data_IF_061526599331
#
_entry.id   IF_061526599331
#
_cell.length_a   1.000
_cell.length_b   1.000
_cell.length_c   1.000
_cell.angle_alpha   90.00
_cell.angle_beta   90.00
_cell.angle_gamma   90.00
#
_symmetry.space_group_name_H-M   'P 1'
#
loop_
_entity.id
_entity.type
_entity.pdbx_description
1 polymer ?
#
# COMPACT_ATOMS: atom_id res chain seq x y z
N UNK A 1 9.16 -42.17 14.42
CA UNK A 1 8.83 -40.79 15.58
C UNK A 1 9.90 -40.05 15.92
N UNK A 2 9.86 -39.22 15.61
CA UNK A 2 10.96 -37.74 15.62
C UNK A 2 11.64 -37.48 17.36
N UNK A 3 12.70 -37.21 17.16
CA UNK A 3 13.55 -37.24 19.07
C UNK A 3 12.46 -36.41 19.55
N UNK A 4 12.25 -36.34 20.98
CA UNK A 4 12.10 -34.76 21.39
C UNK A 4 12.86 -33.52 21.74
N UNK A 5 13.99 -33.84 21.29
CA UNK A 5 15.27 -33.19 20.94
C UNK A 5 14.79 -32.56 19.65
N UNK A 6 14.21 -33.12 18.71
CA UNK A 6 13.62 -32.37 17.36
C UNK A 6 12.76 -31.59 17.09
N UNK A 7 12.00 -31.87 18.44
CA UNK A 7 11.08 -30.91 18.27
C UNK A 7 11.09 -30.03 19.25
N UNK A 8 12.07 -29.76 20.16
CA UNK A 8 12.61 -28.99 21.35
C UNK A 8 13.02 -27.85 19.87
N UNK A 9 14.17 -28.04 19.08
CA UNK A 9 15.10 -27.73 18.06
C UNK A 9 13.94 -26.92 17.11
N UNK A 10 13.14 -27.48 16.63
CA UNK A 10 12.15 -26.72 16.11
C UNK A 10 11.32 -25.56 16.44
N UNK A 11 11.25 -25.52 18.12
CA UNK A 11 10.30 -24.69 18.95
C UNK A 11 11.49 -23.45 19.32
N UNK A 12 12.46 -24.14 19.09
CA UNK A 12 13.35 -23.13 19.60
C UNK A 12 13.84 -22.21 18.56
N UNK A 13 13.65 -22.27 17.29
CA UNK A 13 14.16 -22.12 15.45
C UNK A 13 12.33 -21.07 16.02
N UNK A 14 11.35 -21.27 16.20
CA UNK A 14 10.51 -21.00 16.33
C UNK A 14 10.24 -19.19 17.35
N UNK A 15 11.45 -19.48 18.01
CA UNK A 15 11.87 -18.29 19.23
C UNK A 15 13.22 -17.76 19.02
N UNK A 16 13.34 -17.79 17.74
CA UNK A 16 15.40 -16.57 17.56
C UNK A 16 14.87 -15.51 18.00
N UNK A 17 15.87 -14.99 18.67
CA UNK A 17 16.67 -13.51 19.07
C UNK A 17 17.63 -12.84 18.42
N UNK A 18 17.24 -11.77 17.81
CA UNK A 18 16.48 -11.00 17.54
C UNK A 18 15.21 -11.65 16.23
N UNK A 19 13.81 -11.28 16.95
CA UNK A 19 12.76 -11.57 16.39
C UNK A 19 12.95 -11.31 14.86
N UNK A 20 12.55 -12.27 14.15
CA UNK A 20 12.64 -12.50 12.25
C UNK A 20 11.19 -12.29 12.06
N UNK A 21 10.68 -11.10 11.68
CA UNK A 21 9.40 -11.31 10.88
C UNK A 21 9.46 -12.03 10.02
N UNK A 22 7.94 -12.38 9.41
CA UNK A 22 7.64 -13.24 8.51
C UNK A 22 8.04 -15.15 8.91
N UNK A 23 8.49 -14.98 10.25
CA UNK A 23 9.12 -16.60 10.35
C UNK A 23 7.97 -17.34 11.02
N UNK A 24 6.98 -16.92 11.61
CA UNK A 24 6.17 -17.65 12.20
C UNK A 24 5.00 -18.56 11.53
N UNK A 25 5.43 -19.42 11.21
CA UNK A 25 4.76 -20.60 10.14
C UNK A 25 3.61 -21.62 11.33
N UNK A 26 2.25 -21.81 10.85
CA UNK A 26 1.31 -22.43 11.79
C UNK A 26 1.08 -23.71 11.48
N UNK A 27 1.63 -24.96 11.81
CA UNK A 27 1.42 -26.28 11.35
C UNK A 27 0.26 -26.94 12.00
N UNK A 28 -0.21 -28.39 11.19
CA UNK A 28 -1.10 -29.21 11.67
C UNK A 28 -0.70 -29.70 12.93
N UNK A 29 -1.46 -29.18 14.29
CA UNK A 29 -1.27 -29.80 15.50
C UNK A 29 -0.56 -28.63 16.29
N UNK A 30 0.21 -27.24 15.87
CA UNK A 30 0.22 -26.37 16.66
C UNK A 30 -0.86 -25.90 17.90
N UNK A 31 -0.66 -25.21 18.87
CA UNK A 31 -1.44 -23.98 19.53
C UNK A 31 -1.81 -22.95 18.91
N UNK A 32 -2.48 -22.85 18.53
CA UNK A 32 -2.92 -21.33 17.51
C UNK A 32 -2.75 -19.98 18.40
N UNK A 33 -2.71 -20.31 19.32
CA UNK A 33 -2.52 -19.58 20.56
C UNK A 33 -1.49 -19.35 21.30
N UNK A 34 -0.01 -19.88 21.29
CA UNK A 34 1.27 -19.95 21.29
C UNK A 34 1.75 -18.36 21.39
N UNK A 35 1.79 -18.04 20.38
CA UNK A 35 2.06 -16.78 19.80
C UNK A 35 0.71 -15.73 19.56
N UNK A 36 1.13 -14.70 19.80
CA UNK A 36 0.25 -13.54 19.25
C UNK A 36 -0.09 -13.22 17.87
N UNK A 37 0.70 -13.65 17.00
CA UNK A 37 0.57 -13.84 15.57
C UNK A 37 1.61 -14.68 14.74
N UNK A 38 0.73 -15.31 13.62
CA UNK A 38 1.21 -16.32 13.48
C UNK A 38 1.09 -15.56 11.80
N UNK A 39 2.51 -16.10 10.56
CA UNK A 39 2.45 -15.55 9.37
C UNK A 39 2.17 -16.56 8.36
N UNK A 40 1.93 -15.92 7.44
CA UNK A 40 1.50 -16.86 6.28
C UNK A 40 0.16 -17.41 6.31
N UNK A 41 -0.32 -17.01 7.37
CA UNK A 41 -1.52 -18.22 7.48
C UNK A 41 -3.36 -17.81 6.32
N UNK A 42 -3.24 -19.20 5.73
CA UNK A 42 -5.00 -19.06 5.15
C UNK A 42 -6.11 -18.94 5.84
N UNK A 43 -7.25 -18.01 5.74
CA UNK A 43 -8.16 -18.51 6.35
C UNK A 43 -8.63 -19.73 6.16
N UNK A 44 -9.15 -20.11 7.33
CA UNK A 44 -10.28 -21.95 7.48
C UNK A 44 -11.74 -21.51 7.05
N UNK A 45 -12.20 -22.29 6.61
CA UNK A 45 -13.37 -22.32 6.00
C UNK A 45 -14.40 -21.93 6.69
N UNK A 46 -14.42 -21.82 8.19
CA UNK A 46 -15.35 -20.95 8.31
C UNK A 46 -15.36 -19.96 8.80
N UNK A 47 -14.19 -19.45 8.55
CA UNK A 47 -14.59 -17.92 8.84
C UNK A 47 -14.54 -17.53 7.34
N UNK A 48 -14.12 -18.07 6.07
CA UNK A 48 -15.02 -17.92 4.74
C UNK A 48 -16.29 -17.75 4.57
N UNK A 49 -17.18 -18.60 5.42
CA UNK A 49 -18.45 -18.96 5.36
C UNK A 49 -18.82 -17.90 6.26
N UNK A 50 -18.27 -17.68 7.23
CA UNK A 50 -18.76 -16.29 8.45
C UNK A 50 -18.54 -14.73 7.11
N UNK A 51 -17.28 -14.97 6.54
CA UNK A 51 -17.35 -13.40 5.87
C UNK A 51 -18.32 -13.04 4.71
N UNK A 52 -18.64 -14.40 3.96
CA UNK A 52 -19.53 -14.02 2.87
C UNK A 52 -21.02 -13.62 3.63
N UNK A 53 -21.06 -14.32 4.70
CA UNK A 53 -22.43 -13.93 5.21
C UNK A 53 -22.33 -12.48 5.51
N UNK A 54 -21.28 -12.17 6.23
CA UNK A 54 -21.22 -10.76 6.41
C UNK A 54 -21.22 -9.53 5.38
N UNK A 55 -20.71 -10.06 4.42
CA UNK A 55 -20.85 -9.57 3.09
C UNK A 55 -22.14 -9.42 2.30
N UNK A 56 -22.90 -10.35 2.76
CA UNK A 56 -24.47 -10.48 2.34
C UNK A 56 -25.01 -8.90 3.04
N UNK A 57 -25.09 -9.37 4.44
CA UNK A 57 -25.46 -8.07 5.28
C UNK A 57 -25.01 -7.07 5.01
N UNK A 58 -23.51 -6.35 4.73
CA UNK A 58 -23.51 -4.95 4.55
C UNK A 58 -24.26 -4.78 2.90
N UNK A 59 -23.92 -5.41 2.07
CA UNK A 59 -24.86 -5.22 0.68
C UNK A 59 -26.20 -4.61 1.13
N UNK A 60 -27.03 -5.73 1.96
CA UNK A 60 -28.27 -5.37 2.28
C UNK A 60 -28.68 -4.12 2.97
N UNK A 61 -27.28 -3.54 3.37
CA UNK A 61 -27.69 -2.07 3.79
C UNK A 61 -26.40 -0.98 3.99
N UNK A 62 -26.83 -1.06 2.57
CA UNK A 62 -25.85 0.40 2.22
C UNK A 62 -25.67 1.21 2.71
N UNK A 63 -24.51 2.02 2.46
CA UNK A 63 -24.60 3.96 2.43
C UNK A 63 -26.24 4.01 1.59
N UNK A 64 -26.79 6.06 1.96
CA UNK A 64 -27.64 6.31 1.87
C UNK A 64 -27.06 7.19 0.52
N UNK A 65 -28.01 7.28 -0.38
CA UNK A 65 -27.79 8.15 -2.09
C UNK A 65 -26.76 9.16 -1.82
N UNK A 66 -27.61 9.80 -0.41
CA UNK A 66 -27.26 11.24 0.13
C UNK A 66 -25.76 11.15 0.66
N UNK A 67 -25.47 10.28 1.36
CA UNK A 67 -24.00 9.97 2.13
C UNK A 67 -23.13 9.61 1.28
N UNK A 68 -23.36 8.45 0.54
CA UNK A 68 -22.77 8.21 -1.04
C UNK A 68 -21.77 9.83 -1.78
N UNK A 69 -22.92 10.13 -1.91
CA UNK A 69 -22.47 11.43 -2.45
C UNK A 69 -21.63 12.43 -1.72
N UNK A 70 -22.17 12.56 -0.52
CA UNK A 70 -21.42 13.27 0.22
C UNK A 70 -19.86 12.89 0.52
N UNK A 71 -19.43 11.78 0.88
CA UNK A 71 -18.32 11.10 1.08
C UNK A 71 -17.35 10.68 -0.23
N UNK A 72 -17.88 11.01 -1.45
CA UNK A 72 -17.40 11.06 -2.56
C UNK A 72 -16.49 12.90 -3.02
N UNK A 73 -18.04 13.55 -2.85
CA UNK A 73 -17.62 14.76 -3.38
C UNK A 73 -16.78 15.97 -2.88
N UNK A 74 -16.50 15.38 -1.38
CA UNK A 74 -15.23 16.53 -0.65
C UNK A 74 -14.48 15.34 -0.08
N UNK A 75 -13.52 14.32 -0.25
CA UNK A 75 -12.95 13.19 0.25
C UNK A 75 -11.72 13.69 1.21
N UNK A 76 -10.90 15.03 0.84
CA UNK A 76 -9.99 15.82 1.36
C UNK A 76 -10.66 15.94 2.74
N UNK A 77 -11.69 17.05 2.87
CA UNK A 77 -12.49 17.10 3.82
C UNK A 77 -12.60 15.93 5.35
N UNK A 78 -12.68 14.41 4.86
CA UNK A 78 -12.42 13.44 5.66
C UNK A 78 -11.36 13.64 6.76
N UNK A 79 -10.27 13.29 5.21
CA UNK A 79 -9.05 13.66 5.59
C UNK A 79 -8.52 14.55 6.77
N UNK A 80 -9.16 15.74 6.64
CA UNK A 80 -8.34 17.11 7.44
C UNK A 80 -8.93 16.61 8.71
N UNK A 81 -10.43 16.15 8.61
CA UNK A 81 -10.88 16.06 10.49
C UNK A 81 -10.30 14.43 10.57
N UNK A 82 -9.96 13.86 10.34
CA UNK A 82 -8.67 13.33 10.99
C UNK A 82 -7.91 13.53 11.64
N UNK A 83 -6.82 14.26 10.52
CA UNK A 83 -5.68 14.39 10.95
C UNK A 83 -5.62 15.63 12.32
N UNK A 84 -6.60 16.60 12.26
CA UNK A 84 -7.19 17.50 13.13
C UNK A 84 -7.36 17.00 14.40
N UNK A 85 -8.08 15.60 14.98
CA UNK A 85 -8.25 15.01 15.96
C UNK A 85 -7.47 14.14 16.39
N UNK A 86 -6.59 13.90 15.86
CA UNK A 86 -5.43 12.11 15.58
C UNK A 86 -4.05 12.78 15.74
N UNK A 87 -3.68 13.74 15.10
CA UNK A 87 -2.47 14.50 14.93
C UNK A 87 -1.16 13.71 14.54
N UNK A 88 -0.17 13.11 15.08
CA UNK A 88 0.94 12.42 14.93
C UNK A 88 0.37 10.74 15.77
N UNK A 89 -0.40 10.56 16.75
CA UNK A 89 -0.59 9.37 17.98
C UNK A 89 -1.12 8.16 17.57
N UNK A 90 -1.58 8.58 16.18
CA UNK A 90 -2.71 7.45 15.92
C UNK A 90 -1.29 6.30 14.89
N UNK A 91 -1.29 6.50 14.07
CA UNK A 91 0.05 5.71 13.06
C UNK A 91 1.38 5.04 13.98
N UNK A 92 1.64 4.31 13.87
CA UNK A 92 2.87 4.03 14.57
C UNK A 92 4.01 3.98 12.88
N UNK A 93 5.42 4.23 13.73
CA UNK A 93 6.26 3.84 12.67
C UNK A 93 6.82 2.98 12.04
N UNK A 94 6.82 2.86 10.80
CA UNK A 94 6.80 1.55 10.27
C UNK A 94 8.16 0.61 10.26
N UNK A 95 8.61 0.25 11.38
CA UNK A 95 9.42 -0.92 11.26
C UNK A 95 10.35 -1.71 10.42
N UNK A 96 9.03 -1.86 9.50
CA UNK A 96 9.12 -3.10 8.80
C UNK A 96 9.18 -2.77 7.69
N UNK A 97 9.59 -2.01 7.23
CA UNK A 97 9.88 -1.42 5.57
C UNK A 97 11.22 -1.45 5.16
N UNK A 98 12.37 -1.26 5.56
CA UNK A 98 13.50 -1.88 4.88
C UNK A 98 13.63 -3.58 4.52
N UNK A 99 12.90 -4.37 5.39
CA UNK A 99 13.00 -5.59 5.04
C UNK A 99 11.84 -6.25 3.99
N UNK A 100 10.98 -5.23 3.51
CA UNK A 100 9.99 -5.69 2.79
C UNK A 100 10.34 -4.88 1.58
N UNK A 101 11.03 -3.62 1.81
CA UNK A 101 11.29 -2.82 0.43
C UNK A 101 12.60 -2.82 0.51
N UNK A 102 13.81 -3.57 0.23
CA UNK A 102 15.12 -3.69 0.14
C UNK A 102 16.00 -2.30 -0.62
N UNK A 103 15.20 -1.94 -1.54
CA UNK A 103 15.33 -0.42 -2.43
C UNK A 103 15.39 0.65 -1.10
N UNK A 104 14.87 0.46 -0.54
CA UNK A 104 14.83 1.83 0.45
C UNK A 104 16.14 1.55 1.27
N UNK A 105 16.65 0.68 1.43
CA UNK A 105 18.11 0.38 2.01
C UNK A 105 19.28 0.95 0.98
N UNK A 106 18.90 0.68 -0.29
CA UNK A 106 19.70 1.02 -1.33
C UNK A 106 20.04 2.64 -1.78
N UNK A 107 19.09 3.34 -1.44
CA UNK A 107 18.98 4.74 -1.88
C UNK A 107 19.30 5.74 -0.48
N UNK A 108 19.27 5.02 0.45
CA UNK A 108 19.84 5.43 1.70
C UNK A 108 21.58 5.52 1.79
N UNK A 109 21.96 4.48 1.51
CA UNK A 109 23.76 4.46 1.09
C UNK A 109 24.61 5.62 1.19
N UNK A 110 25.43 5.61 1.73
CA UNK A 110 26.25 7.18 1.16
C UNK A 110 26.52 7.12 0.20
N UNK A 111 26.68 6.54 -0.70
CA UNK A 111 27.50 6.36 -1.80
C UNK A 111 26.37 6.51 -3.54
N UNK A 112 25.23 6.25 -2.87
CA UNK A 112 24.09 5.98 -3.67
C UNK A 112 23.58 7.40 -5.02
N UNK A 113 24.36 8.35 -4.66
CA UNK A 113 24.24 9.19 -5.55
C UNK A 113 23.00 9.70 -5.31
N UNK A 114 22.42 11.55 -6.10
CA UNK A 114 21.28 11.82 -5.84
C UNK A 114 20.79 10.73 -6.30
N UNK A 115 19.28 10.71 -5.04
CA UNK A 115 18.17 10.05 -5.01
C UNK A 115 16.98 10.90 -4.76
N UNK A 116 15.93 10.55 -5.37
CA UNK A 116 14.63 10.99 -5.09
C UNK A 116 13.33 10.06 -4.70
N UNK A 117 13.10 10.37 -3.58
CA UNK A 117 12.00 9.74 -3.05
C UNK A 117 10.41 9.78 -2.64
N UNK A 118 9.67 9.73 -3.50
CA UNK A 118 8.01 10.49 -3.38
C UNK A 118 7.44 9.55 -2.21
N UNK A 119 7.06 9.97 -0.95
CA UNK A 119 6.09 9.10 -0.08
C UNK A 119 4.46 9.91 -0.47
N UNK A 120 3.60 9.10 -1.30
CA UNK A 120 2.11 9.22 -1.34
C UNK A 120 1.29 8.99 -0.42
N UNK A 121 0.65 9.65 0.52
CA UNK A 121 -0.13 9.68 1.56
C UNK A 121 0.61 9.42 2.65
N UNK A 122 1.53 10.95 2.85
CA UNK A 122 2.57 10.20 4.07
C UNK A 122 1.88 10.33 5.28
N UNK A 123 0.86 10.99 5.38
CA UNK A 123 -0.01 11.02 7.07
C UNK A 123 1.13 12.22 7.80
N UNK A 124 1.13 11.55 9.34
CA UNK A 124 2.41 12.22 10.03
C UNK A 124 3.81 11.76 9.28
N UNK A 125 3.74 11.28 9.06
CA UNK A 125 5.30 11.06 8.30
C UNK A 125 5.68 9.81 8.86
N UNK A 126 5.21 8.65 9.32
CA UNK A 126 6.02 7.34 9.68
C UNK A 126 6.06 6.67 8.88
N UNK A 127 6.57 6.76 7.54
CA UNK A 127 7.57 6.36 6.58
C UNK A 127 8.41 7.10 6.34
N UNK A 128 8.34 8.20 5.81
CA UNK A 128 9.39 9.31 6.01
C UNK A 128 10.63 9.68 6.51
N UNK A 129 9.82 9.90 8.14
CA UNK A 129 10.90 10.04 9.32
C UNK A 129 11.86 8.96 9.50
N UNK A 130 10.94 7.81 9.86
CA UNK A 130 12.27 6.39 9.44
C UNK A 130 13.48 6.38 8.49
N UNK A 131 12.71 6.71 7.25
CA UNK A 131 14.04 6.77 6.34
C UNK A 131 14.66 7.43 6.31
N UNK A 132 14.59 8.82 6.29
CA UNK A 132 15.55 9.86 7.39
C UNK A 132 16.34 9.37 7.93
N UNK A 133 15.82 8.77 9.40
CA UNK A 133 16.53 8.89 10.49
C UNK A 133 17.65 7.57 9.94
N UNK A 134 17.29 6.59 8.75
CA UNK A 134 18.43 5.89 8.76
C UNK A 134 18.64 5.94 7.41
N UNK A 135 18.96 7.42 7.09
CA UNK A 135 19.69 8.10 5.73
C UNK A 135 21.18 7.76 6.18
N UNK A 136 22.25 7.50 5.09
CA UNK A 136 23.93 7.78 5.62
C UNK A 136 23.84 8.74 3.82
N UNK A 137 23.13 8.87 2.88
CA UNK A 137 23.21 9.69 1.60
C UNK A 137 22.75 11.20 1.96
N UNK A 138 23.91 11.93 1.65
CA UNK A 138 23.65 13.10 1.58
C UNK A 138 22.97 13.96 0.62
N UNK A 139 22.57 13.27 -0.31
CA UNK A 139 22.36 13.55 -2.07
C UNK A 139 20.72 12.74 -1.99
N UNK A 140 20.17 12.56 -0.63
CA UNK A 140 18.50 11.81 -0.72
C UNK A 140 17.76 13.01 -0.46
N UNK A 141 16.60 13.24 -1.05
CA UNK A 141 15.34 13.80 -1.17
C UNK A 141 14.31 12.87 -0.91
N UNK A 142 13.70 13.72 0.17
CA UNK A 142 12.00 12.72 0.45
C UNK A 142 11.25 14.05 0.41
N UNK A 143 10.36 13.31 -0.81
CA UNK A 143 9.03 14.30 -0.73
C UNK A 143 7.93 13.39 -0.17
N UNK A 144 7.44 13.74 0.17
CA UNK A 144 6.08 13.46 1.60
C UNK A 144 4.73 14.12 1.07
N UNK A 145 4.14 13.90 0.42
CA UNK A 145 3.02 13.97 0.12
C UNK A 145 1.78 13.70 0.36
N UNK A 146 1.15 14.47 1.08
CA UNK A 146 -0.41 14.19 1.59
C UNK A 146 -1.60 15.27 1.13
N UNK A 147 -3.33 14.26 0.63
CA UNK A 147 -4.06 14.84 0.48
C UNK A 147 -4.60 16.19 1.21
N UNK A 148 -4.41 15.95 2.49
CA UNK A 148 -4.74 16.08 3.80
C UNK A 148 -3.61 17.48 3.84
N UNK A 149 -4.20 18.97 4.14
CA UNK A 149 -2.95 20.25 4.52
C UNK A 149 -2.91 19.46 5.92
N UNK A 150 -3.86 19.13 7.12
CA UNK A 150 -3.54 18.46 8.48
C UNK A 150 -2.24 17.75 8.39
N UNK A 151 -2.10 16.66 7.84
CA UNK A 151 -1.67 15.75 7.68
C UNK A 151 0.13 16.45 7.85
N UNK A 152 0.14 17.29 6.06
CA UNK A 152 1.33 17.98 6.00
C UNK A 152 1.73 18.86 7.46
N UNK A 153 0.74 19.53 8.03
CA UNK A 153 1.18 20.68 8.84
C UNK A 153 1.63 20.06 9.99
N UNK A 154 1.30 18.78 10.42
CA UNK A 154 1.68 17.32 11.74
C UNK A 154 2.98 17.14 11.07
N UNK A 155 3.02 17.30 9.91
CA UNK A 155 5.25 16.49 9.56
C UNK A 155 5.75 17.89 9.16
N UNK A 156 5.28 18.87 9.06
CA UNK A 156 6.38 20.48 9.48
C UNK A 156 6.39 20.72 10.71
N UNK A 157 5.66 20.56 11.61
CA UNK A 157 6.02 21.08 12.82
C UNK A 157 6.47 19.91 13.82
N UNK A 158 6.77 18.67 13.17
CA UNK A 158 7.88 17.56 14.04
C UNK A 158 8.76 17.89 13.77
N UNK A 159 9.76 17.96 15.16
CA UNK A 159 10.87 17.86 15.41
C UNK A 159 11.84 17.24 14.83
N UNK A 160 10.92 16.21 14.36
CA UNK A 160 11.60 15.22 13.42
C UNK A 160 12.17 15.47 11.56
N UNK A 161 10.97 16.59 11.44
CA UNK A 161 11.49 17.52 10.15
C UNK A 161 12.99 17.91 9.94
N UNK A 162 13.46 17.64 8.40
CA UNK A 162 14.85 17.96 8.34
C UNK A 162 14.81 18.36 7.37
N UNK A 163 14.91 19.64 6.89
CA UNK A 163 14.58 20.17 5.43
C UNK A 163 15.72 20.23 4.50
N UNK A 164 16.84 19.42 4.93
CA UNK A 164 17.96 19.28 4.27
C UNK A 164 17.76 17.76 3.28
N UNK A 165 16.62 17.15 4.02
CA UNK A 165 16.75 15.85 3.51
C UNK A 165 14.77 15.76 2.91
N UNK A 166 14.08 16.35 3.12
CA UNK A 166 12.87 16.12 3.15
C UNK A 166 12.01 18.18 2.51
N UNK A 167 10.79 17.75 1.81
CA UNK A 167 9.96 18.32 1.66
C UNK A 167 8.82 18.20 1.54
N UNK A 168 7.38 18.14 2.73
CA UNK A 168 6.28 17.57 2.83
C UNK A 168 5.09 18.64 2.48
N UNK A 169 4.20 18.39 1.25
CA UNK A 169 3.61 19.34 0.65
C UNK A 169 2.28 18.65 0.45
N UNK A 170 1.16 19.63 -0.11
CA UNK A 170 0.22 18.78 -0.28
C UNK A 170 -0.07 18.74 -1.71
N UNK A 171 -0.89 17.37 -1.92
CA UNK A 171 -0.60 16.73 -3.53
C UNK A 171 -2.30 15.48 -3.27
N UNK A 172 -2.71 16.22 -4.35
CA UNK A 172 -3.63 14.71 -4.70
C UNK A 172 -3.28 13.92 -5.51
N UNK A 173 -2.92 13.04 -5.60
CA UNK A 173 -2.79 11.80 -6.44
C UNK A 173 -2.95 11.77 -7.61
N UNK A 174 -4.76 11.96 -7.42
CA UNK A 174 -5.60 11.66 -8.76
C UNK A 174 -6.12 13.50 -9.22
N UNK A 175 -4.74 14.44 -9.37
CA UNK A 175 -5.20 15.21 -9.61
C UNK A 175 -5.40 15.76 -10.97
N UNK A 176 -6.06 16.60 -11.33
CA UNK A 176 -6.68 16.72 -13.05
C UNK A 176 -5.81 17.85 -13.48
N UNK A 177 -4.59 18.07 -14.18
CA UNK A 177 -3.53 19.13 -14.56
C UNK A 177 -5.13 20.25 -15.25
N UNK A 178 -4.70 21.78 -14.49
CA UNK A 178 -5.85 22.89 -14.72
C UNK A 178 -5.19 23.83 -14.95
N UNK A 179 -5.24 24.82 -15.15
CA UNK A 179 -4.74 26.28 -15.54
C UNK A 179 -3.81 26.73 -14.70
N UNK A 180 -3.12 26.20 -13.31
CA UNK A 180 -2.05 26.45 -12.52
C UNK A 180 -1.07 26.02 -12.08
N UNK A 181 -1.17 24.38 -12.92
CA UNK A 181 -0.14 23.44 -12.93
C UNK A 181 -0.64 22.47 -13.86
N UNK A 182 0.65 21.33 -13.98
CA UNK A 182 0.64 20.28 -14.89
C UNK A 182 0.07 18.32 -13.83
N UNK A 183 -0.57 18.87 -12.75
CA UNK A 183 -1.09 17.93 -11.45
C UNK A 183 -0.05 17.32 -10.77
N UNK A 184 1.24 17.41 -10.86
CA UNK A 184 2.25 16.87 -10.44
C UNK A 184 2.34 17.81 -8.90
N UNK A 185 2.77 16.78 -8.02
CA UNK A 185 3.38 17.53 -6.89
C UNK A 185 4.44 18.74 -6.77
N UNK A 186 4.22 19.78 -6.07
CA UNK A 186 5.45 21.03 -5.68
C UNK A 186 6.78 20.11 -5.66
N UNK A 187 7.41 21.37 -6.91
CA UNK A 187 8.87 20.44 -6.71
C UNK A 187 9.49 19.61 -7.88
N UNK A 188 8.47 18.32 -8.04
CA UNK A 188 8.43 17.28 -8.73
C UNK A 188 7.79 17.88 -10.18
N UNK A 189 8.74 17.07 -11.40
CA UNK A 189 8.26 17.08 -12.80
C UNK A 189 8.63 15.70 -13.37
N UNK A 190 8.42 15.34 -14.92
CA UNK A 190 8.19 14.10 -15.39
C UNK A 190 9.98 13.27 -15.18
N UNK A 191 9.53 12.22 -15.13
CA UNK A 191 11.01 11.47 -15.13
C UNK A 191 11.85 11.72 -13.79
N UNK A 192 11.00 12.39 -12.37
CA UNK A 192 11.97 13.51 -11.80
C UNK A 192 12.42 12.14 -10.70
N UNK A 193 11.88 11.24 -10.09
CA UNK A 193 11.55 10.33 -8.72
C UNK A 193 12.31 9.27 -9.27
N UNK A 194 12.77 8.62 -8.23
CA UNK A 194 13.57 7.31 -8.37
C UNK A 194 12.65 6.45 -8.34
N UNK A 195 12.03 6.24 -6.28
CA UNK A 195 11.11 5.57 -5.60
C UNK A 195 10.16 6.11 -5.47
N UNK A 196 9.12 5.64 -6.02
CA UNK A 196 7.16 5.88 -5.44
C UNK A 196 6.86 5.45 -4.27
N UNK A 197 6.71 5.83 -2.80
CA UNK A 197 5.61 4.48 -1.59
C UNK A 197 4.40 5.11 -2.20
N UNK A 198 3.72 4.35 -1.77
CA UNK A 198 2.71 3.99 -2.26
C UNK A 198 1.87 2.85 -0.75
N UNK A 199 1.44 3.34 0.65
CA UNK A 199 1.23 2.73 1.40
C UNK A 199 0.17 3.25 2.18
N UNK A 200 -0.63 1.95 1.87
CA UNK A 200 -2.92 2.26 2.44
C UNK A 200 -3.56 3.96 1.66
N UNK A 201 -2.52 4.49 0.20
CA UNK A 201 -3.38 5.35 -0.66
C UNK A 201 -4.48 4.63 -1.58
N UNK A 202 -3.90 3.54 -2.79
CA UNK A 202 -4.91 3.37 -3.25
C UNK A 202 -6.34 2.95 -3.08
N UNK A 203 -6.34 1.95 -1.60
CA UNK A 203 -7.67 2.01 -0.96
C UNK A 203 -8.37 2.80 -0.65
N UNK A 204 -7.87 4.59 -0.06
CA UNK A 204 -8.70 5.44 0.10
C UNK A 204 -8.94 6.42 -1.08
N UNK A 205 -8.82 6.20 -2.11
CA UNK A 205 -9.31 6.75 -3.64
C UNK A 205 -10.70 5.80 -3.72
N UNK A 206 -11.23 6.34 -5.00
CA UNK A 206 -12.49 6.40 -5.41
C UNK A 206 -11.83 5.06 -6.47
N UNK A 207 -12.51 4.06 -6.92
CA UNK A 207 -12.02 3.17 -8.07
C UNK A 207 -11.98 4.50 -9.36
N UNK A 208 -12.99 4.99 -9.52
CA UNK A 208 -12.67 5.84 -10.91
C UNK A 208 -11.05 6.88 -10.54
N UNK A 209 -10.53 7.13 -9.38
CA UNK A 209 -9.37 7.80 -9.60
C UNK A 209 -8.01 6.85 -10.00
N UNK A 210 -8.03 5.46 -10.02
CA UNK A 210 -7.40 5.06 -9.64
C UNK A 210 -6.45 5.07 -11.42
N UNK A 211 -6.84 5.20 -12.33
CA UNK A 211 -6.82 5.15 -13.37
C UNK A 211 -5.80 6.29 -13.97
N UNK A 212 -6.27 7.81 -13.15
CA UNK A 212 -5.34 9.31 -13.12
C UNK A 212 -4.37 9.00 -12.04
N UNK A 213 -4.50 8.24 -10.83
CA UNK A 213 -3.20 8.39 -9.79
C UNK A 213 -1.85 7.75 -10.78
N UNK A 214 -2.55 6.60 -11.30
CA UNK A 214 -1.63 5.56 -12.15
C UNK A 214 -0.57 6.22 -12.66
N UNK A 215 -1.64 6.89 -13.93
CA UNK A 215 -0.98 8.01 -14.57
C UNK A 215 -0.13 8.88 -14.63
N UNK A 216 -0.37 9.62 -13.44
CA UNK A 216 0.41 10.23 -12.48
C UNK A 216 1.36 10.16 -11.94
N UNK A 217 1.42 8.77 -11.14
CA UNK A 217 3.11 8.15 -10.70
C UNK A 217 3.59 7.61 -12.05
N UNK A 218 3.51 7.46 -13.29
CA UNK A 218 3.94 6.74 -13.81
C UNK A 218 5.02 7.65 -14.68
N UNK A 219 4.07 9.12 -14.81
CA UNK A 219 4.76 10.35 -15.50
C UNK A 219 5.84 10.88 -14.38
N UNK A 220 6.14 10.76 -13.24
CA UNK A 220 6.82 11.07 -11.96
C UNK A 220 8.18 10.10 -12.29
N UNK A 221 7.43 8.70 -12.51
CA UNK A 221 8.98 7.83 -12.47
C UNK A 221 10.05 8.26 -13.71
N UNK A 222 10.92 7.85 -13.25
CA UNK A 222 12.22 7.66 -14.42
C UNK A 222 12.23 6.48 -14.89
N UNK A 223 12.72 6.44 -16.23
CA UNK A 223 12.75 5.07 -16.42
C UNK A 223 13.62 4.18 -15.51
N UNK A 224 13.17 3.38 -15.78
CA UNK A 224 13.40 1.79 -14.42
C UNK A 224 13.42 2.47 -12.65
N UNK A 225 12.65 3.43 -12.92
CA UNK A 225 12.12 3.62 -11.29
C UNK A 225 10.53 2.61 -10.36
N UNK A 226 10.62 2.96 -9.53
CA UNK A 226 10.32 2.14 -8.66
C UNK A 226 9.04 2.44 -7.99
N UNK A 227 8.02 1.43 -7.77
CA UNK A 227 6.91 1.69 -7.10
C UNK A 227 7.03 0.64 -5.81
N UNK A 228 6.71 1.04 -4.53
CA UNK A 228 6.17 0.25 -3.53
C UNK A 228 5.13 0.35 -2.89
N UNK A 229 4.51 -0.42 -2.88
CA UNK A 229 3.13 -0.62 -2.95
C UNK A 229 2.32 -1.75 -1.54
N UNK A 230 2.06 -1.05 -0.75
CA UNK A 230 1.19 -1.80 0.16
C UNK A 230 -0.34 -1.53 0.76
N UNK A 231 -1.35 -2.10 0.32
CA UNK A 231 -2.33 -1.94 0.57
C UNK A 231 -3.48 -2.98 1.75
N UNK A 232 -5.02 -2.65 1.34
CA UNK A 232 -5.63 -4.39 2.12
C UNK A 232 -6.24 -4.77 1.62
N UNK A 233 -6.23 -5.95 1.48
CA UNK A 233 -6.32 -7.18 0.71
C UNK A 233 -7.44 -7.49 1.57
N UNK A 234 -8.48 -8.29 0.46
CA UNK A 234 -10.14 -8.78 0.45
C UNK A 234 -10.17 -9.76 1.58
N UNK A 235 -11.09 -9.96 2.28
CA UNK A 235 -10.94 -10.97 3.47
C UNK A 235 -10.14 -10.43 4.90
N UNK A 236 -9.84 -9.45 4.66
CA UNK A 236 -9.51 -8.72 5.75
C UNK A 236 -10.29 -8.34 6.96
N UNK A 237 -10.20 -8.67 8.07
CA UNK A 237 -11.04 -8.95 9.28
C UNK A 237 -11.54 -7.41 9.32
N UNK A 238 -10.90 -6.58 8.84
CA UNK A 238 -11.74 -5.22 8.89
C UNK A 238 -12.64 -4.65 8.12
N UNK A 239 -12.11 -5.31 6.42
CA UNK A 239 -13.68 -5.78 5.98
C UNK A 239 -14.74 -6.15 6.29
N UNK A 240 -14.17 -7.73 6.93
CA UNK A 240 -15.69 -8.45 7.31
C UNK A 240 -16.80 -8.17 8.42
N UNK A 241 -15.79 -7.00 9.44
CA UNK A 241 -16.35 -6.59 10.55
C UNK A 241 -17.21 -5.29 10.48
N UNK A 242 -17.29 -5.13 8.54
CA UNK A 242 -18.23 -3.21 8.82
C UNK A 242 -19.41 -3.52 9.49
N UNK A 243 -19.91 -2.71 9.73
CA UNK A 243 -21.33 -2.16 10.31
C UNK A 243 -22.29 -1.92 9.08
N UNK A 244 -23.78 -1.83 9.21
CA UNK A 244 -24.31 -1.70 8.73
C UNK A 244 -24.46 0.09 7.88
N UNK A 245 -24.97 0.04 6.60
CA UNK A 245 -24.14 2.03 6.45
C UNK A 245 -22.93 2.17 6.14
N UNK A 246 -22.38 1.17 5.68
CA UNK A 246 -20.70 1.83 5.51
C UNK A 246 -20.43 1.20 3.89
N UNK A 247 -21.35 0.27 3.30
CA UNK A 247 -20.60 -0.44 1.78
C UNK A 247 -21.19 0.54 0.91
N UNK A 248 -20.25 0.93 0.18
CA UNK A 248 -20.44 2.09 -0.87
C UNK A 248 -20.32 1.36 -2.16
N UNK A 249 -19.67 0.34 -2.38
CA UNK A 249 -19.91 -0.50 -3.74
C UNK A 249 -18.91 -2.19 -3.35
N UNK A 250 -18.76 -2.97 -4.01
CA UNK A 250 -18.00 -3.94 -4.12
C UNK A 250 -16.85 -3.65 -3.63
N UNK A 251 -16.54 -4.21 -2.64
CA UNK A 251 -15.11 -3.82 -1.77
C UNK A 251 -14.99 -2.46 -1.14
N UNK A 252 -15.74 -1.48 -1.70
CA UNK A 252 -15.46 -0.02 -0.83
C UNK A 252 -16.56 0.09 0.07
N UNK A 253 -15.80 0.69 0.93
CA UNK A 253 -16.48 1.01 1.84
C UNK A 253 -16.64 2.84 2.53
N UNK A 254 -17.25 3.38 3.38
CA UNK A 254 -16.88 4.21 4.60
C UNK A 254 -16.66 3.88 5.80
N UNK A 255 -15.42 4.54 6.53
CA UNK A 255 -15.31 4.46 7.78
C UNK A 255 -16.00 5.31 8.88
N UNK A 256 -15.97 4.54 10.17
CA UNK A 256 -16.89 5.48 11.06
C UNK A 256 -16.33 7.26 11.11
N UNK A 257 -15.43 7.38 10.97
CA UNK A 257 -14.80 8.93 10.89
C UNK A 257 -14.94 9.83 9.57
N UNK A 258 -15.85 9.12 8.38
CA UNK A 258 -15.76 9.20 7.06
C UNK A 258 -14.87 9.15 5.81
N UNK A 259 -13.58 8.39 6.26
CA UNK A 259 -12.89 8.21 5.30
C UNK A 259 -13.06 6.79 4.75
N UNK A 260 -12.58 6.80 3.51
CA UNK A 260 -12.62 5.67 2.11
C UNK A 260 -11.97 4.53 2.63
N UNK A 261 -12.27 3.45 2.21
CA UNK A 261 -11.72 2.16 2.19
C UNK A 261 -11.48 1.32 1.30
N UNK A 262 -10.83 0.97 0.16
CA UNK A 262 -11.16 -0.59 -1.05
C UNK A 262 -10.22 -1.70 -0.04
N UNK A 263 -10.64 -2.59 -0.72
CA UNK A 263 -10.07 -3.83 -0.46
C UNK A 263 -9.77 -4.64 -1.48
N UNK A 264 -8.40 -5.04 -1.90
CA UNK A 264 -8.39 -5.40 -2.93
C UNK A 264 -8.20 -6.78 -3.90
N UNK A 265 -8.10 -7.69 -4.38
CA UNK A 265 -8.47 -8.65 -4.79
C UNK A 265 -6.78 -8.72 -5.29
N UNK A 266 -6.37 -10.34 -4.92
CA UNK A 266 -4.78 -9.97 -5.69
C UNK A 266 -4.55 -10.13 -7.27
N UNK A 267 -6.03 -11.00 -8.22
CA UNK A 267 -5.92 -11.12 -9.80
C UNK A 267 -6.14 -9.50 -10.03
N UNK A 268 -6.95 -8.35 -9.26
CA UNK A 268 -7.67 -7.34 -9.48
C UNK A 268 -6.14 -6.38 -9.59
N UNK A 269 -5.32 -6.45 -8.70
CA UNK A 269 -3.76 -5.84 -8.39
C UNK A 269 -2.65 -6.01 -9.96
N UNK A 270 -3.23 -7.78 -9.80
CA UNK A 270 -2.28 -8.34 -11.16
C UNK A 270 -2.22 -7.64 -12.32
N UNK A 271 -3.85 -7.75 -12.71
CA UNK A 271 -4.49 -7.04 -13.95
C UNK A 271 -4.17 -5.19 -14.01
N UNK A 272 -4.31 -4.39 -13.05
CA UNK A 272 -4.26 -2.94 -13.02
C UNK A 272 -2.65 -2.86 -13.26
N UNK A 273 -1.76 -3.44 -12.39
CA UNK A 273 0.12 -3.27 -12.73
C UNK A 273 0.19 -4.22 -14.25
N UNK A 274 0.04 -5.01 -14.19
CA UNK A 274 0.07 -5.77 -15.55
C UNK A 274 -0.66 -5.79 -17.05
N UNK A 275 -1.23 -4.57 -16.83
CA UNK A 275 -1.83 -4.25 -18.41
C UNK A 275 -2.05 -2.51 -18.44
N UNK A 276 -1.64 -2.00 -17.40
CA UNK A 276 -2.18 -0.51 -17.80
C UNK A 276 -0.61 0.27 -18.42
N UNK A 277 -1.72 1.04 -19.36
CA UNK A 277 -0.36 1.57 -20.05
C UNK A 277 -1.23 2.89 -20.66
N UNK A 278 -0.13 4.23 -20.31
CA UNK A 278 -0.81 5.54 -20.94
C UNK A 278 -1.79 5.96 -21.90
N UNK A 279 -1.79 5.14 -22.96
CA UNK A 279 -2.59 4.77 -24.08
C UNK A 279 -4.03 4.02 -23.95
N UNK A 280 -3.95 2.94 -23.21
CA UNK A 280 -5.25 2.25 -22.91
C UNK A 280 -5.68 2.50 -21.31
N UNK A 281 -5.20 3.25 -20.57
CA UNK A 281 -5.20 3.41 -19.31
C UNK A 281 -5.67 1.96 -18.07
N UNK A 282 -6.51 1.88 -17.29
CA UNK A 282 -6.65 0.93 -16.68
C UNK A 282 -7.88 -0.12 -16.94
N UNK A 283 -7.09 -1.47 -17.27
CA UNK A 283 -7.85 -2.75 -17.88
C UNK A 283 -8.05 -3.59 -17.35
N UNK A 284 -9.10 -3.52 -16.21
CA UNK A 284 -9.11 -5.22 -15.34
C UNK A 284 -10.32 -6.18 -15.93
N UNK A 285 -9.94 -6.91 -16.12
CA UNK A 285 -10.83 -7.89 -16.32
C UNK A 285 -10.26 -9.50 -16.07
N UNK A 286 -11.29 -10.17 -15.16
CA UNK A 286 -11.19 -10.74 -14.18
C UNK A 286 -11.75 -11.95 -15.19
N UNK A 287 -12.81 -12.08 -15.73
CA UNK A 287 -13.01 -14.05 -16.66
C UNK A 287 -11.65 -14.10 -17.69
N UNK A 288 -10.86 -13.11 -18.04
CA UNK A 288 -9.55 -13.45 -19.00
C UNK A 288 -8.02 -12.76 -17.99
N UNK A 289 -8.19 -13.94 -16.88
CA UNK A 289 -6.57 -13.86 -16.00
C UNK A 289 -5.42 -13.63 -17.16
N UNK A 290 -4.19 -12.63 -16.91
CA UNK A 290 -3.04 -13.29 -17.27
C UNK A 290 -2.52 -14.04 -17.20
N UNK A 291 -1.64 -14.76 -17.97
CA UNK A 291 -1.03 -15.83 -17.88
C UNK A 291 0.62 -15.42 -17.40
N UNK A 292 1.53 -16.09 -16.45
CA UNK A 292 2.60 -15.84 -16.26
C UNK A 292 3.82 -15.11 -17.39
N UNK A 293 3.99 -15.67 -18.47
CA UNK A 293 4.02 -15.40 -19.61
C UNK A 293 3.97 -14.01 -20.18
N UNK A 294 2.96 -13.74 -19.96
CA UNK A 294 2.11 -12.39 -20.92
C UNK A 294 2.35 -11.24 -19.35
N UNK A 295 2.33 -11.41 -18.10
CA UNK A 295 3.19 -10.76 -17.51
C UNK A 295 4.49 -10.41 -17.84
N UNK A 296 5.74 -11.31 -17.94
CA UNK A 296 6.82 -11.42 -18.59
C UNK A 296 7.08 -10.40 -19.72
N UNK A 297 6.48 -11.22 -20.78
CA UNK A 297 6.97 -10.66 -21.94
C UNK A 297 6.05 -8.93 -22.17
N UNK A 298 4.98 -8.63 -21.97
CA UNK A 298 4.05 -7.95 -22.10
C UNK A 298 4.41 -6.47 -22.32
N UNK A 299 3.94 -5.53 -23.19
CA UNK A 299 4.23 -4.51 -23.88
C UNK A 299 3.03 -3.51 -22.48
N UNK A 300 3.41 -3.48 -21.60
CA UNK A 300 3.25 -2.78 -20.03
C UNK A 300 4.20 -2.13 -19.75
N UNK A 301 3.49 -1.06 -19.24
CA UNK A 301 4.17 0.32 -18.64
C UNK A 301 4.94 -0.09 -17.18
N UNK A 302 4.31 -1.21 -16.89
CA UNK A 302 5.37 -1.59 -15.35
C UNK A 302 5.67 -2.88 -15.50
N UNK A 303 6.84 -3.57 -14.89
CA UNK A 303 7.23 -4.67 -14.94
C UNK A 303 6.72 -5.21 -13.10
N UNK A 304 6.00 -6.10 -13.43
CA UNK A 304 5.74 -6.64 -12.06
C UNK A 304 6.85 -7.83 -11.05
N UNK A 305 7.89 -7.00 -10.49
CA UNK A 305 9.13 -7.53 -9.98
C UNK A 305 8.06 -8.60 -8.42
N UNK A 306 7.47 -8.02 -7.56
CA UNK A 306 6.60 -8.95 -6.71
C UNK A 306 5.14 -8.42 -6.85
N UNK A 307 4.31 -8.92 -6.56
CA UNK A 307 3.16 -8.91 -5.70
C UNK A 307 2.74 -10.13 -5.41
N UNK A 308 2.19 -9.92 -4.16
CA UNK A 308 1.63 -11.07 -3.11
C UNK A 308 0.92 -10.55 -1.70
N UNK A 309 0.03 -11.58 -1.36
CA UNK A 309 -0.92 -11.19 0.13
C UNK A 309 -0.27 -11.52 0.89
N UNK A 310 0.14 -10.80 1.88
CA UNK A 310 0.54 -10.63 3.48
C UNK A 310 -0.83 -11.37 4.35
N UNK A 311 -1.08 -12.51 4.19
CA UNK A 311 -1.65 -13.29 5.48
C UNK A 311 -1.28 -13.21 6.65
N UNK A 312 -1.46 -12.74 7.70
CA UNK A 312 -1.65 -13.29 9.40
C UNK A 312 -2.68 -13.66 9.89
N UNK A 313 -2.29 -14.30 10.79
CA UNK A 313 -3.31 -14.44 11.93
C UNK A 313 -3.11 -13.81 12.99
N UNK A 314 -3.17 -13.40 13.46
CA UNK A 314 -3.60 -12.19 14.78
C UNK A 314 -4.52 -13.28 15.66
N UNK A 315 -4.10 -13.37 17.28
CA UNK A 315 -4.97 -13.71 18.30
C UNK A 315 -5.22 -13.39 19.62
N UNK A 316 -6.38 -12.98 19.83
CA UNK A 316 -6.60 -12.94 21.12
C UNK A 316 -6.37 -13.78 22.34
N UNK A 317 -5.56 -14.01 23.12
CA UNK A 317 -5.21 -15.16 23.74
C UNK A 317 -6.28 -15.39 24.93
N UNK A 318 -7.02 -14.16 25.43
CA UNK A 318 -7.40 -14.10 26.54
C UNK A 318 -9.14 -14.39 26.17
N UNK A 319 -9.22 -13.84 25.08
CA UNK A 319 -10.58 -13.79 24.28
C UNK A 319 -11.12 -15.20 23.52
N UNK A 320 -9.73 -15.41 23.50
CA UNK A 320 -9.64 -16.64 22.61
C UNK A 320 -10.22 -16.38 21.09
N UNK A 321 -10.23 -15.59 20.23
CA UNK A 321 -10.58 -14.54 19.37
C UNK A 321 -9.21 -14.29 18.46
N UNK A 322 -9.56 -15.22 16.92
CA UNK A 322 -8.91 -15.11 15.81
C UNK A 322 -9.17 -14.20 14.63
N UNK A 323 -8.09 -13.72 14.68
CA UNK A 323 -8.35 -12.58 13.78
C UNK A 323 -7.63 -12.50 12.12
N UNK A 324 -8.10 -12.48 11.28
CA UNK A 324 -7.63 -12.75 9.89
C UNK A 324 -6.92 -11.64 9.47
N UNK A 325 -6.23 -11.00 9.13
CA UNK A 325 -5.38 -9.50 8.69
C UNK A 325 -5.22 -9.74 7.13
N UNK A 326 -5.44 -9.48 6.02
CA UNK A 326 -4.74 -9.14 4.77
C UNK A 326 -4.46 -8.04 4.47
N UNK A 327 -3.25 -8.11 3.40
CA UNK A 327 -2.94 -7.31 2.78
C UNK A 327 -2.12 -7.43 1.48
N UNK A 328 -2.04 -6.62 0.52
CA UNK A 328 -1.30 -6.92 -0.81
C UNK A 328 0.07 -6.27 -0.61
N UNK A 329 0.78 -6.41 -1.22
CA UNK A 329 2.59 -5.70 -1.38
C UNK A 329 2.76 -5.97 -2.66
N UNK A 330 3.14 -5.09 -3.11
CA UNK A 330 3.44 -4.96 -4.58
C UNK A 330 5.11 -4.40 -4.37
N UNK A 331 5.74 -4.47 -5.93
CA UNK A 331 6.76 -3.75 -5.90
C UNK A 331 6.75 -4.13 -7.45
N UNK A 332 7.09 -2.52 -7.77
CA UNK A 332 6.99 -2.96 -10.10
C UNK A 332 7.91 -1.69 -10.00
N UNK A 333 8.42 -1.77 -11.19
CA UNK A 333 9.47 -0.75 -11.85
C UNK A 333 8.68 -0.51 -13.16
N UNK A 334 9.05 0.88 -13.08
CA UNK A 334 8.68 1.21 -14.60
C UNK A 334 9.27 0.91 -15.88
N UNK A 335 9.02 0.24 -16.81
CA UNK A 335 10.05 -0.22 -18.19
C UNK A 335 10.52 0.99 -19.16
N UNK A 336 11.85 0.83 -18.91
CA UNK A 336 12.49 2.16 -19.85
C UNK A 336 12.00 1.93 -21.10
N UNK A 337 11.71 2.95 -21.95
CA UNK A 337 11.32 3.52 -23.01
C UNK A 337 12.92 3.18 -23.70
N UNK A 338 12.46 2.32 -24.23
CA UNK A 338 13.17 1.29 -25.73
C UNK A 338 12.13 1.16 -26.83
N UNK A 339 10.69 2.02 -27.36
CA UNK A 339 10.49 1.58 -28.30
C UNK A 339 10.00 2.99 -29.39
N UNK A 340 11.11 3.30 -29.63
CA UNK A 340 11.37 3.80 -31.08
C UNK A 340 12.02 4.74 -31.02
N UNK A 341 13.40 4.19 -31.48
CA UNK A 341 14.73 4.98 -31.97
C UNK A 341 16.02 4.47 -32.15
N UNK A 342 15.65 2.79 -33.26
CA UNK A 342 16.65 2.03 -34.10
C UNK A 342 15.93 1.58 -35.41
N UNK A 343 15.28 2.33 -36.26
CA UNK A 343 14.78 1.81 -37.49
C UNK A 343 14.16 3.18 -38.36
N UNK A 344 15.48 3.52 -39.07
CA UNK A 344 15.33 4.55 -40.01
C UNK A 344 16.58 5.61 -39.84
N UNK A 345 17.66 5.14 -40.23
CA UNK A 345 18.91 5.36 -40.70
C UNK A 345 19.57 4.52 -41.38
N UNK A 346 19.35 4.47 -42.92
CA UNK A 346 19.79 3.96 -43.98
C UNK A 346 19.34 4.42 -45.28
#
# INVERSE_FOLDING_TARGET
>A
MSSEKDIHKFIENKRADPFQFGSRYLEEGDNVFEFNAWDHVEPDDEFKAFAEVQYEKQRAAPVSDFDQNRFNNDPAKWWNLFYKNNTDNFFKDRKWLQQEFPVLAEVTKKDAGPQVVLEVGAGAGNTAFPLIRNNENEQLKVHACDFSKYAVQVMRESDQYNPKYMVADVWDAAAVPDENGDSLPPGLTEGSVDVIILIFIFSALNPNQWDLALRNIYRLLKPGGQVLFRDYGRGDLAQVRFKKGRYMQENFYVRGDGTRVYFFDHDELVQMWGRWTPEKGLQVDLENPLSESQLAEGNTSFEVKHLGADRRLIVNRSSKLKMYRCWMQGHFRKRGGDVASAENAE
#
